data_IF_853989225833
#
_entry.id   IF_853989225833
#
_cell.length_a   1.000
_cell.length_b   1.000
_cell.length_c   1.000
_cell.angle_alpha   90.00
_cell.angle_beta   90.00
_cell.angle_gamma   90.00
#
_symmetry.space_group_name_H-M   'P 1'
#
loop_
_entity.id
_entity.type
_entity.pdbx_description
1 polymer ?
#
# COMPACT_ATOMS: atom_id res chain seq x y z
N UNK A 1 -13.79 40.08 42.69
CA UNK A 1 -12.71 39.35 42.22
C UNK A 1 -12.39 40.08 40.95
N UNK A 2 -10.86 40.52 41.23
CA UNK A 2 -10.43 41.57 39.66
C UNK A 2 -10.12 41.22 38.60
N UNK A 3 -10.64 41.45 37.56
CA UNK A 3 -10.40 40.55 36.53
C UNK A 3 -8.99 40.67 35.95
N UNK A 4 -8.36 39.60 35.75
CA UNK A 4 -6.98 39.72 35.67
C UNK A 4 -6.66 40.22 34.18
N UNK A 5 -5.63 41.34 34.18
CA UNK A 5 -5.80 42.35 33.19
C UNK A 5 -4.79 41.19 32.28
N UNK A 6 -5.01 41.35 30.91
CA UNK A 6 -3.70 40.77 30.05
C UNK A 6 -2.96 41.88 29.24
N UNK A 7 -2.14 41.55 29.36
CA UNK A 7 -1.20 42.73 28.35
C UNK A 7 -0.29 42.01 27.30
N UNK A 8 -0.51 43.28 26.13
CA UNK A 8 0.14 42.59 24.44
C UNK A 8 1.78 42.48 24.91
N UNK A 9 2.20 42.02 23.75
CA UNK A 9 3.66 41.42 23.31
C UNK A 9 4.43 43.01 23.52
N UNK A 10 3.72 43.61 22.31
CA UNK A 10 4.69 45.35 22.75
C UNK A 10 4.80 45.65 23.72
N UNK A 11 3.36 46.23 24.15
CA UNK A 11 3.11 46.79 25.75
C UNK A 11 4.51 46.07 26.95
N UNK A 12 4.62 44.66 26.89
CA UNK A 12 5.59 44.29 27.84
C UNK A 12 7.15 44.78 27.15
N UNK A 13 7.59 44.56 25.85
CA UNK A 13 8.29 44.88 25.72
C UNK A 13 9.05 46.28 26.00
N UNK A 14 8.23 48.00 25.95
CA UNK A 14 7.94 49.16 25.96
C UNK A 14 8.40 48.90 27.67
N UNK A 15 7.37 48.36 28.08
CA UNK A 15 7.79 48.37 29.76
C UNK A 15 8.70 48.02 30.31
N UNK A 16 9.47 47.05 30.00
CA UNK A 16 11.01 46.43 30.26
C UNK A 16 11.90 47.42 29.83
N UNK A 17 11.78 47.56 28.33
CA UNK A 17 12.77 49.03 28.09
C UNK A 17 12.46 50.16 29.16
N UNK A 18 11.90 50.46 29.40
CA UNK A 18 11.63 51.63 30.31
C UNK A 18 11.93 51.42 31.79
N UNK A 19 11.55 50.38 31.97
CA UNK A 19 12.29 49.64 33.03
C UNK A 19 13.78 49.96 33.83
N UNK A 20 14.72 49.66 32.38
CA UNK A 20 16.14 49.67 31.93
C UNK A 20 16.13 51.23 32.07
N UNK A 21 15.88 51.78 31.76
CA UNK A 21 15.96 53.95 31.63
C UNK A 21 15.83 54.62 33.13
N UNK A 22 14.66 53.96 33.21
CA UNK A 22 14.27 54.59 34.54
C UNK A 22 13.89 54.17 35.54
N UNK A 23 14.45 52.58 36.09
CA UNK A 23 14.39 51.65 37.28
C UNK A 23 12.65 51.44 37.35
N UNK A 24 12.87 50.28 37.54
CA UNK A 24 11.74 49.33 37.89
C UNK A 24 10.54 50.47 38.63
N UNK A 25 10.70 50.99 39.61
CA UNK A 25 9.54 51.50 40.56
C UNK A 25 9.11 52.34 39.99
N UNK A 26 9.62 53.65 38.92
CA UNK A 26 9.43 54.33 38.32
C UNK A 26 8.92 54.05 37.08
N UNK A 27 9.33 53.38 36.31
CA UNK A 27 8.38 52.72 34.93
C UNK A 27 7.30 52.22 35.51
N UNK A 28 6.84 51.53 36.71
CA UNK A 28 5.99 50.98 37.04
C UNK A 28 4.70 51.99 37.31
N UNK A 29 4.86 53.18 38.02
CA UNK A 29 4.18 54.48 38.27
C UNK A 29 3.90 54.81 36.73
N UNK A 30 4.35 55.12 36.00
CA UNK A 30 4.17 55.77 34.79
C UNK A 30 3.48 54.78 34.02
N UNK A 31 3.44 53.70 34.11
CA UNK A 31 2.73 52.75 32.77
C UNK A 31 1.43 52.17 33.70
N UNK A 32 1.63 52.57 35.10
CA UNK A 32 0.00 52.12 35.96
C UNK A 32 0.39 50.85 36.13
N UNK A 33 1.61 50.12 36.50
CA UNK A 33 1.50 48.95 36.23
C UNK A 33 1.97 48.23 38.05
N UNK A 34 1.65 47.61 38.42
CA UNK A 34 2.97 46.62 39.48
C UNK A 34 4.13 46.37 39.26
N UNK A 35 4.89 47.09 40.32
CA UNK A 35 6.45 46.77 39.90
C UNK A 35 6.94 45.39 40.05
N UNK A 36 5.97 44.06 40.50
CA UNK A 36 5.86 43.04 40.56
C UNK A 36 5.77 42.52 39.00
N UNK A 37 5.14 43.07 37.94
CA UNK A 37 4.64 42.68 37.06
C UNK A 37 6.30 42.69 35.77
N UNK A 38 6.38 43.93 36.22
CA UNK A 38 8.00 44.79 35.65
C UNK A 38 8.99 44.23 35.69
N UNK A 39 9.59 44.13 37.33
CA UNK A 39 10.41 42.88 37.95
C UNK A 39 10.79 41.18 37.43
N UNK A 40 9.31 40.57 37.09
CA UNK A 40 8.82 39.53 36.38
C UNK A 40 9.60 39.27 34.98
N UNK A 41 8.75 40.68 34.05
CA UNK A 41 8.92 40.59 32.60
C UNK A 41 10.27 40.97 32.71
N UNK A 42 10.74 41.96 33.36
CA UNK A 42 12.94 42.08 32.96
C UNK A 42 13.33 40.99 32.89
N UNK A 43 12.68 39.73 34.04
CA UNK A 43 13.59 38.84 34.12
C UNK A 43 13.49 37.67 33.11
N UNK A 44 12.23 37.50 32.53
CA UNK A 44 11.74 37.03 31.78
C UNK A 44 12.54 37.55 30.45
N UNK A 45 12.65 38.67 30.50
CA UNK A 45 13.49 39.49 28.99
C UNK A 45 14.74 39.18 28.87
N UNK A 46 15.68 39.26 30.39
CA UNK A 46 16.99 38.77 30.51
C UNK A 46 17.30 37.36 30.29
N UNK A 47 16.25 36.68 30.52
CA UNK A 47 16.58 35.02 30.49
C UNK A 47 15.66 34.72 28.67
N UNK A 48 14.82 35.33 28.02
CA UNK A 48 14.56 34.48 26.68
C UNK A 48 15.02 35.59 25.73
N UNK A 49 15.08 36.83 25.84
CA UNK A 49 15.80 38.10 25.15
C UNK A 49 13.82 38.76 24.19
N UNK A 50 14.83 38.75 22.70
CA UNK A 50 13.38 38.94 21.63
C UNK A 50 12.53 37.71 21.56
N UNK A 51 12.73 36.93 22.47
CA UNK A 51 11.53 35.12 22.30
C UNK A 51 10.87 35.83 23.80
N UNK A 52 11.03 36.36 24.41
CA UNK A 52 10.13 36.95 25.32
C UNK A 52 8.61 37.26 25.05
N UNK A 53 7.58 36.95 26.14
CA UNK A 53 6.19 37.19 26.07
C UNK A 53 5.44 36.50 24.67
N UNK A 54 6.05 35.73 24.30
CA UNK A 54 5.68 34.84 22.69
C UNK A 54 4.12 34.01 22.93
N UNK A 55 3.55 34.49 23.95
CA UNK A 55 2.23 33.32 24.43
C UNK A 55 1.93 31.78 24.72
N UNK A 56 1.12 31.33 24.73
CA UNK A 56 0.66 29.74 25.21
C UNK A 56 0.97 28.80 24.25
N UNK A 57 1.09 29.35 23.10
CA UNK A 57 0.86 27.91 21.58
C UNK A 57 2.38 28.52 21.36
N UNK A 58 3.36 29.37 20.89
CA UNK A 58 4.53 29.34 20.67
C UNK A 58 6.14 28.74 21.51
N UNK A 59 6.05 27.28 21.03
CA UNK A 59 7.07 26.88 21.83
C UNK A 59 8.51 27.93 21.60
N UNK A 60 9.14 28.50 22.85
CA UNK A 60 10.12 29.32 23.19
C UNK A 60 11.28 28.67 22.13
N UNK A 61 11.26 28.54 20.96
CA UNK A 61 12.09 28.81 19.70
C UNK A 61 12.56 29.57 19.04
N UNK A 62 13.70 30.17 19.69
CA UNK A 62 14.41 31.02 17.89
C UNK A 62 13.93 30.35 16.67
N UNK A 63 13.89 31.73 15.90
CA UNK A 63 13.66 31.21 14.33
C UNK A 63 14.78 30.52 13.85
N UNK A 64 15.98 30.52 14.44
CA UNK A 64 16.86 29.43 14.23
C UNK A 64 16.83 28.13 15.01
N UNK A 65 16.57 27.82 16.08
CA UNK A 65 16.50 26.81 17.01
C UNK A 65 15.03 25.98 16.42
N UNK A 66 13.99 26.82 15.32
CA UNK A 66 13.19 25.98 14.70
C UNK A 66 13.25 25.64 13.33
N UNK A 67 14.31 26.19 12.77
CA UNK A 67 15.20 25.90 11.38
C UNK A 67 16.43 24.70 11.88
N UNK A 68 17.04 24.51 12.62
CA UNK A 68 17.59 23.57 13.18
C UNK A 68 17.27 22.36 13.35
N UNK A 69 15.66 22.52 14.47
CA UNK A 69 15.06 21.24 14.68
C UNK A 69 14.31 20.75 12.93
N UNK A 70 13.94 21.25 12.27
CA UNK A 70 13.12 20.90 11.53
C UNK A 70 14.05 20.18 9.97
N UNK A 71 16.03 20.94 10.14
CA UNK A 71 16.75 20.27 9.59
C UNK A 71 17.30 19.17 10.05
N UNK A 72 17.53 18.99 11.20
CA UNK A 72 17.99 17.63 11.91
C UNK A 72 17.06 17.06 11.97
N UNK A 73 15.43 16.95 11.71
CA UNK A 73 14.18 16.28 11.31
C UNK A 73 14.82 15.75 9.40
N UNK A 74 15.19 16.45 9.31
CA UNK A 74 15.09 16.29 7.66
C UNK A 74 16.32 15.21 7.18
N UNK A 75 17.78 15.63 7.66
CA UNK A 75 18.56 14.87 8.02
C UNK A 75 18.75 13.15 8.74
N UNK A 76 17.70 13.42 9.53
CA UNK A 76 17.70 12.08 10.16
C UNK A 76 16.71 11.01 8.86
N UNK A 77 16.09 11.88 8.59
CA UNK A 77 15.03 11.11 7.89
C UNK A 77 15.78 10.64 6.46
N UNK A 78 16.60 11.64 6.21
CA UNK A 78 17.34 11.49 4.38
C UNK A 78 18.52 9.96 4.62
N UNK A 79 19.25 10.24 6.05
CA UNK A 79 20.16 9.45 6.66
C UNK A 79 19.02 7.54 6.65
N UNK A 80 18.09 7.62 7.19
CA UNK A 80 17.43 6.57 7.54
C UNK A 80 16.96 6.26 5.85
N UNK A 81 16.23 7.07 4.76
CA UNK A 81 15.91 6.49 3.43
C UNK A 81 17.47 5.91 2.66
N UNK A 82 18.94 6.85 3.48
CA UNK A 82 19.89 5.67 2.54
C UNK A 82 20.46 4.37 3.22
N UNK A 83 20.13 4.74 4.47
CA UNK A 83 20.15 3.16 5.46
C UNK A 83 19.87 2.01 4.43
N UNK A 84 17.91 2.10 4.50
CA UNK A 84 17.49 1.42 3.66
C UNK A 84 17.94 0.65 2.28
N UNK A 85 18.27 1.76 1.43
CA UNK A 85 18.17 1.66 0.13
C UNK A 85 19.23 0.96 0.22
N UNK A 86 20.39 1.26 0.91
CA UNK A 86 21.61 0.08 0.86
C UNK A 86 21.50 -1.31 1.38
N UNK A 87 20.70 -0.92 2.45
CA UNK A 87 19.95 -2.71 3.41
C UNK A 87 19.13 -3.44 1.95
N UNK A 88 18.19 -2.89 1.05
CA UNK A 88 17.96 -3.46 0.07
C UNK A 88 19.09 -3.95 -1.09
N UNK A 89 19.90 -3.38 -1.68
CA UNK A 89 20.36 -3.25 -2.48
C UNK A 89 21.62 -4.47 -1.78
N UNK A 90 22.34 -4.47 -0.80
CA UNK A 90 23.05 -5.34 0.15
C UNK A 90 22.40 -7.13 0.09
N UNK A 91 20.97 -6.81 0.03
CA UNK A 91 20.15 -8.23 0.00
C UNK A 91 19.79 -8.51 -1.08
N UNK A 92 19.26 -7.46 -1.82
CA UNK A 92 19.48 -8.10 -3.61
C UNK A 92 20.56 -8.30 -4.13
N UNK A 93 21.72 -7.91 -3.79
CA UNK A 93 22.90 -8.30 -4.56
C UNK A 93 23.21 -9.65 -4.99
N UNK A 94 22.53 -11.19 -4.52
CA UNK A 94 22.60 -12.40 -4.81
C UNK A 94 21.84 -12.29 -5.45
N UNK A 95 21.27 -11.61 -6.16
CA UNK A 95 19.92 -12.31 -7.31
C UNK A 95 20.05 -10.87 -8.38
N UNK A 96 21.32 -9.78 -8.31
CA UNK A 96 21.76 -9.03 -9.45
C UNK A 96 22.63 -10.19 -10.57
N UNK A 97 23.11 -11.18 -10.55
CA UNK A 97 23.61 -11.92 -10.89
C UNK A 97 22.70 -13.02 -12.21
N UNK A 98 21.71 -13.11 -11.97
CA UNK A 98 20.46 -13.87 -12.52
C UNK A 98 19.65 -13.09 -13.16
N UNK A 99 20.11 -11.68 -13.87
CA UNK A 99 19.41 -10.97 -14.20
C UNK A 99 17.67 -10.58 -13.84
N UNK A 100 16.93 -9.78 -14.63
CA UNK A 100 15.65 -9.80 -14.37
C UNK A 100 14.86 -10.57 -13.71
N UNK A 101 14.60 -11.77 -14.25
CA UNK A 101 14.18 -12.38 -13.30
C UNK A 101 13.82 -13.12 -11.80
N UNK A 102 15.34 -13.33 -11.37
CA UNK A 102 15.83 -13.33 -10.39
C UNK A 102 15.80 -12.09 -9.12
N UNK A 103 15.85 -10.42 -10.05
CA UNK A 103 15.68 -9.82 -9.33
C UNK A 103 13.63 -9.39 -9.12
N UNK A 104 12.91 -9.58 -9.69
CA UNK A 104 11.78 -10.31 -10.00
C UNK A 104 11.24 -11.04 -8.79
N UNK A 105 11.72 -12.11 -8.45
CA UNK A 105 11.95 -13.04 -7.39
C UNK A 105 12.15 -12.14 -6.28
N UNK A 106 13.24 -11.79 -6.20
CA UNK A 106 13.72 -10.80 -5.27
C UNK A 106 12.55 -9.70 -4.45
N UNK A 107 12.14 -9.03 -5.21
CA UNK A 107 10.81 -8.15 -5.25
C UNK A 107 9.95 -8.96 -4.58
N UNK A 108 9.47 -10.11 -5.09
CA UNK A 108 8.45 -10.83 -4.64
C UNK A 108 8.05 -11.31 -3.58
N UNK A 109 9.63 -11.67 -2.62
CA UNK A 109 9.64 -12.31 -1.69
C UNK A 109 9.76 -11.67 -0.36
N UNK A 110 10.07 -10.48 -0.85
CA UNK A 110 10.47 -9.24 0.28
C UNK A 110 9.34 -8.31 0.21
N UNK A 111 8.01 -8.25 0.29
CA UNK A 111 7.14 -7.19 0.14
C UNK A 111 6.33 -7.26 1.57
N UNK A 112 6.84 -8.10 2.60
CA UNK A 112 6.84 -8.07 4.15
C UNK A 112 7.26 -6.91 4.74
N UNK A 113 8.73 -6.57 4.18
CA UNK A 113 10.01 -5.89 4.75
C UNK A 113 9.93 -4.53 3.72
N UNK A 114 9.77 -4.82 2.45
CA UNK A 114 9.87 -3.28 1.73
C UNK A 114 8.74 -3.18 1.29
N UNK A 115 8.63 -1.85 0.48
CA UNK A 115 7.93 -1.17 -0.31
C UNK A 115 8.22 -1.60 -2.21
N UNK A 116 7.39 -2.53 -2.40
CA UNK A 116 7.57 -2.48 -4.41
C UNK A 116 8.25 -1.05 -5.24
N UNK A 117 7.54 -0.39 -4.27
CA UNK A 117 8.36 0.93 -5.23
C UNK A 117 9.50 1.24 -5.12
N UNK A 118 9.84 0.67 -3.78
CA UNK A 118 11.26 1.34 -2.94
C UNK A 118 12.26 0.45 -3.88
N UNK A 119 12.13 -0.84 -3.77
CA UNK A 119 13.11 -1.74 -4.34
C UNK A 119 12.84 -1.65 -5.76
N UNK A 120 11.88 -1.25 -6.83
CA UNK A 120 11.84 -0.51 -7.69
C UNK A 120 12.87 0.08 -8.13
N UNK A 121 13.23 1.32 -7.79
CA UNK A 121 13.55 2.41 -7.60
C UNK A 121 15.04 2.07 -7.02
N UNK A 122 15.67 1.11 -6.07
CA UNK A 122 16.90 0.68 -5.74
C UNK A 122 17.23 0.02 -6.63
N UNK A 123 16.92 -1.19 -7.45
CA UNK A 123 17.18 -2.36 -8.25
C UNK A 123 17.36 -1.39 -9.90
N UNK A 124 16.96 -0.04 -9.86
CA UNK A 124 16.81 0.22 -11.14
C UNK A 124 15.91 -0.29 -12.27
N UNK A 125 14.26 -0.65 -11.69
CA UNK A 125 13.92 -1.58 -12.32
C UNK A 125 12.42 -0.66 -12.51
N UNK A 126 11.77 -0.89 -13.80
CA UNK A 126 10.68 -0.38 -14.36
C UNK A 126 9.46 -0.91 -13.34
N UNK A 127 8.87 -0.28 -12.78
CA UNK A 127 7.40 -0.67 -11.51
C UNK A 127 6.52 -1.43 -12.60
N UNK A 128 6.10 -0.93 -13.62
CA UNK A 128 5.12 -1.38 -14.46
C UNK A 128 5.57 -2.41 -14.98
N UNK A 129 6.81 -2.83 -15.74
CA UNK A 129 7.12 -3.82 -16.17
C UNK A 129 7.15 -5.13 -15.27
N UNK A 130 7.65 -4.49 -13.93
CA UNK A 130 7.58 -6.00 -12.70
C UNK A 130 5.97 -5.83 -12.24
N UNK A 131 5.12 -5.21 -12.27
CA UNK A 131 3.47 -5.04 -11.97
C UNK A 131 2.66 -6.19 -13.24
N UNK A 132 3.71 -6.05 -14.40
CA UNK A 132 3.00 -6.92 -15.49
C UNK A 132 3.53 -8.66 -15.39
N UNK A 133 4.79 -8.63 -14.92
CA UNK A 133 5.39 -9.74 -14.63
C UNK A 133 4.31 -10.29 -13.97
N UNK A 134 4.35 -9.96 -11.99
CA UNK A 134 3.47 -10.46 -11.38
C UNK A 134 1.99 -10.80 -12.07
N UNK A 135 1.34 -9.99 -12.36
CA UNK A 135 0.34 -10.17 -13.19
C UNK A 135 0.71 -11.32 -14.35
N UNK A 136 1.85 -11.63 -15.04
CA UNK A 136 1.30 -12.25 -16.11
C UNK A 136 1.23 -13.78 -15.90
N UNK A 137 1.20 -14.27 -13.98
CA UNK A 137 1.03 -15.23 -14.20
C UNK A 137 -0.06 -16.26 -14.48
N UNK A 138 -1.58 -15.38 -14.57
CA UNK A 138 -2.26 -15.98 -14.97
C UNK A 138 -2.34 -14.70 -16.30
N UNK A 139 -2.37 -14.79 -17.97
CA UNK A 139 -3.08 -14.11 -18.71
C UNK A 139 -4.40 -13.61 -18.50
N UNK A 140 -4.63 -12.48 -19.41
CA UNK A 140 -6.30 -12.16 -19.08
C UNK A 140 -7.13 -13.15 -19.99
N UNK A 141 -6.69 -13.96 -21.29
CA UNK A 141 -6.86 -15.37 -21.64
C UNK A 141 -7.35 -16.15 -20.97
N UNK A 142 -6.23 -16.44 -20.09
CA UNK A 142 -6.16 -17.64 -19.70
C UNK A 142 -7.11 -17.00 -18.60
N UNK A 143 -7.12 -16.32 -17.72
CA UNK A 143 -8.54 -16.16 -16.49
C UNK A 143 -9.99 -16.27 -16.97
N UNK A 144 -10.07 -15.81 -18.34
CA UNK A 144 -11.13 -16.09 -19.42
C UNK A 144 -11.23 -17.38 -19.39
N UNK A 145 -10.35 -18.50 -19.62
CA UNK A 145 -10.54 -19.77 -19.80
C UNK A 145 -10.71 -20.72 -18.64
N UNK A 146 -9.96 -20.05 -17.51
CA UNK A 146 -10.27 -20.85 -16.58
C UNK A 146 -11.31 -20.50 -15.60
N UNK A 147 -12.14 -19.37 -15.94
CA UNK A 147 -13.77 -19.21 -15.34
C UNK A 147 -14.78 -19.64 -16.43
N UNK A 148 -14.39 -20.29 -17.48
CA UNK A 148 -14.90 -20.86 -18.68
C UNK A 148 -14.58 -22.49 -17.93
N UNK A 149 -13.84 -22.91 -17.88
CA UNK A 149 -13.47 -24.26 -17.19
C UNK A 149 -14.23 -24.53 -15.61
N UNK A 150 -14.19 -23.55 -15.01
CA UNK A 150 -15.33 -23.77 -13.30
C UNK A 150 -16.74 -23.70 -13.66
N UNK A 151 -17.18 -23.01 -14.40
CA UNK A 151 -18.58 -22.73 -15.32
C UNK A 151 -19.16 -24.38 -15.74
N UNK A 152 -18.43 -24.62 -16.63
CA UNK A 152 -18.22 -25.92 -17.29
C UNK A 152 -18.53 -26.77 -16.28
N UNK A 153 -17.52 -26.74 -15.23
CA UNK A 153 -17.78 -28.10 -14.74
C UNK A 153 -18.52 -27.82 -13.94
N UNK A 154 -18.74 -26.90 -13.26
CA UNK A 154 -19.98 -26.69 -12.49
C UNK A 154 -21.34 -26.89 -12.75
N UNK A 155 -21.60 -26.60 -14.17
CA UNK A 155 -23.02 -27.17 -14.89
C UNK A 155 -23.39 -28.56 -15.43
N UNK A 156 -21.66 -29.44 -15.27
CA UNK A 156 -21.46 -30.88 -15.62
C UNK A 156 -22.06 -31.83 -14.54
N UNK A 157 -21.19 -31.40 -13.00
CA UNK A 157 -21.82 -31.89 -11.78
C UNK A 157 -23.30 -31.26 -11.35
N UNK A 158 -23.53 -30.07 -11.53
CA UNK A 158 -25.40 -29.63 -11.24
C UNK A 158 -26.07 -30.99 -12.06
N UNK A 159 -25.75 -31.20 -13.11
CA UNK A 159 -26.52 -32.36 -13.65
C UNK A 159 -26.35 -33.87 -13.86
N UNK A 160 -25.45 -34.15 -12.98
CA UNK A 160 -25.24 -34.80 -12.24
C UNK A 160 -24.20 -36.10 -13.21
N UNK A 161 -23.92 -35.37 -14.07
CA UNK A 161 -22.83 -35.60 -15.43
C UNK A 161 -23.60 -36.36 -16.12
N UNK A 162 -24.75 -36.01 -16.56
CA UNK A 162 -25.60 -35.98 -17.65
C UNK A 162 -25.48 -35.27 -18.96
N UNK A 163 -25.20 -34.21 -18.22
CA UNK A 163 -25.44 -33.63 -19.84
C UNK A 163 -23.67 -33.25 -20.55
N UNK A 164 -24.18 -33.54 -22.00
CA UNK A 164 -22.61 -33.63 -22.74
C UNK A 164 -22.69 -32.06 -22.91
N UNK A 165 -21.32 -32.02 -24.86
CA UNK A 165 -21.09 -30.21 -24.81
C UNK A 165 -22.71 -29.86 -24.88
N UNK A 166 -23.32 -30.20 -25.95
CA UNK A 166 -24.71 -29.83 -26.59
C UNK A 166 -25.81 -28.98 -25.27
N UNK A 167 -25.77 -29.52 -24.08
CA UNK A 167 -26.75 -29.02 -23.26
C UNK A 167 -25.85 -28.08 -22.29
N UNK A 168 -24.19 -28.34 -22.45
CA UNK A 168 -23.59 -27.47 -21.59
C UNK A 168 -23.47 -26.25 -22.28
N UNK A 169 -23.67 -26.39 -23.74
CA UNK A 169 -23.64 -25.06 -24.37
C UNK A 169 -24.60 -23.89 -24.14
N UNK A 170 -25.64 -24.79 -24.42
CA UNK A 170 -27.06 -24.19 -24.15
C UNK A 170 -26.98 -23.69 -22.70
N UNK A 171 -27.17 -24.61 -21.61
CA UNK A 171 -26.81 -23.74 -20.14
C UNK A 171 -25.74 -22.56 -20.19
N UNK A 172 -24.42 -22.34 -20.77
CA UNK A 172 -23.44 -21.12 -20.58
C UNK A 172 -24.30 -20.35 -21.50
N UNK A 173 -24.69 -20.26 -22.82
CA UNK A 173 -25.43 -19.13 -23.48
C UNK A 173 -26.61 -18.48 -22.58
N UNK A 174 -27.42 -19.38 -22.32
CA UNK A 174 -28.76 -18.64 -21.03
C UNK A 174 -28.10 -18.01 -20.19
N UNK A 175 -26.75 -18.09 -19.73
CA UNK A 175 -25.88 -17.21 -18.66
C UNK A 175 -24.95 -16.28 -19.45
N UNK A 176 -25.42 -15.96 -20.62
CA UNK A 176 -24.98 -15.05 -21.57
C UNK A 176 -23.46 -15.41 -21.83
N UNK A 177 -22.96 -16.40 -21.94
CA UNK A 177 -21.61 -16.70 -22.72
C UNK A 177 -21.99 -16.78 -23.75
N UNK A 178 -21.27 -15.91 -24.78
CA UNK A 178 -20.81 -16.26 -26.18
C UNK A 178 -19.86 -17.20 -26.99
N UNK A 179 -20.59 -18.57 -26.61
CA UNK A 179 -19.69 -19.81 -26.53
C UNK A 179 -20.49 -20.85 -28.33
N UNK A 180 -19.89 -21.03 -28.83
CA UNK A 180 -19.94 -22.25 -29.57
C UNK A 180 -20.60 -23.85 -29.21
N UNK A 181 -21.16 -24.55 -29.57
CA UNK A 181 -20.99 -26.28 -28.59
C UNK A 181 -19.40 -26.80 -28.99
N UNK A 182 -19.13 -26.39 -30.60
CA UNK A 182 -17.96 -26.92 -30.64
C UNK A 182 -16.70 -26.66 -29.77
N UNK A 183 -16.40 -24.95 -28.86
CA UNK A 183 -15.84 -24.66 -28.71
C UNK A 183 -16.15 -25.33 -26.78
N UNK A 184 -17.05 -25.82 -26.77
CA UNK A 184 -17.68 -26.29 -25.18
C UNK A 184 -16.90 -27.45 -25.28
N UNK A 185 -16.87 -28.70 -26.83
CA UNK A 185 -16.35 -29.37 -26.82
C UNK A 185 -15.07 -29.78 -26.67
N UNK A 186 -14.34 -29.32 -27.02
CA UNK A 186 -12.89 -29.00 -26.74
C UNK A 186 -12.56 -28.25 -25.29
N UNK A 187 -13.17 -27.19 -24.74
CA UNK A 187 -12.62 -27.34 -23.38
C UNK A 187 -12.94 -28.94 -22.60
N UNK A 188 -13.94 -29.26 -22.58
CA UNK A 188 -14.79 -30.89 -21.74
C UNK A 188 -13.86 -31.51 -21.94
N UNK A 189 -13.31 -31.97 -23.55
CA UNK A 189 -12.21 -32.61 -23.99
C UNK A 189 -10.62 -32.67 -22.64
N UNK A 190 -10.41 -31.19 -22.98
CA UNK A 190 -9.11 -30.74 -21.82
C UNK A 190 -9.33 -30.63 -20.85
N UNK A 191 -10.05 -30.88 -20.01
CA UNK A 191 -10.98 -31.64 -18.80
C UNK A 191 -11.07 -32.42 -18.33
N UNK A 192 -11.36 -33.52 -19.29
CA UNK A 192 -11.21 -34.95 -19.15
C UNK A 192 -13.12 -35.43 -19.02
N UNK A 193 -14.21 -33.96 -19.09
CA UNK A 193 -15.87 -34.40 -18.70
C UNK A 193 -15.66 -35.42 -19.86
N UNK A 194 -16.42 -36.16 -19.83
CA UNK A 194 -17.30 -37.21 -20.57
C UNK A 194 -18.61 -37.70 -20.22
N UNK A 195 -19.89 -37.13 -20.37
CA UNK A 195 -20.93 -37.59 -20.18
C UNK A 195 -21.39 -38.65 -19.82
N UNK A 196 -22.20 -38.93 -19.25
CA UNK A 196 -22.67 -40.54 -18.36
C UNK A 196 -23.42 -41.45 -19.74
N UNK A 197 -23.88 -40.58 -20.31
CA UNK A 197 -24.65 -41.19 -21.72
C UNK A 197 -23.87 -41.28 -22.84
N UNK A 198 -23.03 -40.93 -23.10
CA UNK A 198 -21.78 -40.67 -23.96
C UNK A 198 -20.83 -42.11 -23.54
N UNK A 199 -20.34 -41.85 -22.31
CA UNK A 199 -19.83 -43.18 -21.62
C UNK A 199 -20.59 -44.76 -22.15
N UNK A 200 -21.66 -44.29 -21.67
CA UNK A 200 -22.99 -45.76 -22.22
C UNK A 200 -23.03 -46.02 -23.58
N UNK A 201 -22.75 -44.88 -24.41
CA UNK A 201 -23.12 -45.28 -25.73
C UNK A 201 -21.55 -46.01 -26.72
N UNK A 202 -20.71 -45.28 -25.98
CA UNK A 202 -19.28 -45.90 -26.33
C UNK A 202 -19.28 -47.46 -25.67
N UNK A 203 -19.69 -47.55 -24.67
CA UNK A 203 -19.50 -48.87 -24.08
C UNK A 203 -20.59 -49.94 -25.07
N UNK A 204 -21.69 -49.74 -24.98
CA UNK A 204 -22.61 -49.97 -26.08
C UNK A 204 -21.79 -50.52 -27.39
N UNK A 205 -20.85 -49.93 -28.16
CA UNK A 205 -20.23 -50.37 -29.30
C UNK A 205 -19.08 -51.24 -29.52
N UNK A 206 -19.02 -51.48 -28.14
CA UNK A 206 -17.91 -52.36 -27.41
C UNK A 206 -18.43 -54.12 -26.89
N UNK A 207 -19.76 -54.15 -26.70
CA UNK A 207 -20.52 -55.12 -26.31
C UNK A 207 -20.38 -56.51 -27.63
N UNK A 208 -20.49 -56.10 -28.85
CA UNK A 208 -20.33 -57.23 -29.76
C UNK A 208 -19.07 -57.64 -29.73
N UNK A 209 -17.89 -57.02 -29.64
CA UNK A 209 -16.36 -57.39 -30.12
C UNK A 209 -16.29 -58.07 -28.46
N UNK A 210 -16.64 -57.72 -27.20
CA UNK A 210 -16.87 -58.56 -25.83
C UNK A 210 -17.47 -59.77 -25.91
N UNK A 211 -18.68 -59.75 -26.50
CA UNK A 211 -19.81 -60.94 -26.65
C UNK A 211 -18.94 -62.43 -27.34
N UNK A 212 -18.12 -61.52 -28.37
CA UNK A 212 -17.21 -62.47 -29.35
C UNK A 212 -16.22 -63.10 -29.10
N UNK A 213 -15.50 -62.42 -27.58
CA UNK A 213 -14.79 -63.08 -27.15
C UNK A 213 -15.09 -63.90 -26.06
N UNK A 214 -16.06 -63.62 -25.38
CA UNK A 214 -16.62 -64.96 -24.33
C UNK A 214 -17.28 -66.17 -25.33
N UNK A 215 -17.85 -65.98 -26.21
CA UNK A 215 -17.58 -67.15 -27.30
C UNK A 215 -16.80 -68.07 -28.07
N UNK A 216 -15.57 -67.16 -28.03
CA UNK A 216 -14.04 -67.89 -28.36
C UNK A 216 -13.51 -68.85 -27.27
N UNK A 217 -14.24 -68.68 -25.62
CA UNK A 217 -13.28 -69.49 -24.96
C UNK A 217 -14.58 -70.65 -24.76
#
# INVERSE_FOLDING_TARGET
MEKRKFYDREFKVKAVQLGFEIGLTKGARELGIRTSFMSRWRQEFLEFGTLSFCGRSSTRLSPEQKQFSKLKRKLKHELQESELELEIFKNASKYTSGGKLTIYDFIKNHTDKYTITKMCKVLSVDKTTYDKWKNQAISTIQRRVNLLHEEITSIFFEYNEIYGCSKIAAELQSRGFKIKTAQVSVHMRKLGLVSKLEKMLNLKEFYPLILMLFLMF
#
